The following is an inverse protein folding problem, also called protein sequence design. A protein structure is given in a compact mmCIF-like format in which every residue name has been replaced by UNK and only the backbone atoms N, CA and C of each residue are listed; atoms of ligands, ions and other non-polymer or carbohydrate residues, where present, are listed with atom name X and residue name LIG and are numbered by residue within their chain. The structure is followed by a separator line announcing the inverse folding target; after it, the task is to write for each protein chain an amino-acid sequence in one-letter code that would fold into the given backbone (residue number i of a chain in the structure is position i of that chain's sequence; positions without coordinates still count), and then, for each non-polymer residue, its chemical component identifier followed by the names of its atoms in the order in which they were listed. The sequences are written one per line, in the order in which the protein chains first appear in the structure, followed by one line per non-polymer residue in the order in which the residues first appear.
data_IF_997135315755
#
_entry.id   IF_997135315755
#
_cell.length_a   1.000
_cell.length_b   1.000
_cell.length_c   1.000
_cell.angle_alpha   90.00
_cell.angle_beta   90.00
_cell.angle_gamma   90.00
#
_symmetry.space_group_name_H-M   'P 1'
#
loop_
_entity.id
_entity.type
_entity.pdbx_description
1 polymer ?
#
# COMPACT_ATOMS: atom_id res chain seq x y z
N UNK A 1 -0.15 5.85 4.21
CA UNK A 1 0.90 5.22 4.16
C UNK A 1 1.59 4.19 5.09
N UNK A 2 2.36 5.82 5.44
CA UNK A 2 3.47 5.15 7.14
C UNK A 2 2.48 4.22 7.65
N UNK A 3 1.26 4.94 8.13
CA UNK A 3 0.77 3.75 9.31
C UNK A 3 0.74 2.20 8.87
N UNK A 4 0.48 1.49 7.69
CA UNK A 4 0.60 0.61 7.14
C UNK A 4 2.33 -0.23 6.78
N UNK A 5 3.15 0.82 6.85
CA UNK A 5 4.55 1.08 6.62
C UNK A 5 5.12 0.22 7.90
N UNK A 6 4.68 1.45 8.96
CA UNK A 6 4.84 0.87 10.74
C UNK A 6 4.34 -0.52 10.95
N UNK A 7 3.17 -0.61 10.89
CA UNK A 7 2.80 -2.05 10.95
C UNK A 7 3.69 -3.39 10.74
N UNK A 8 4.03 -3.02 8.89
CA UNK A 8 4.57 -4.16 8.36
C UNK A 8 5.95 -4.26 8.75
N UNK A 9 6.23 -3.15 9.05
CA UNK A 9 8.11 -3.25 9.60
C UNK A 9 8.42 -3.37 11.38
N UNK A 10 7.27 -3.61 11.98
CA UNK A 10 7.22 -3.49 13.85
C UNK A 10 8.11 -4.88 13.91
N UNK A 11 7.76 -5.76 13.61
CA UNK A 11 8.26 -7.37 13.63
C UNK A 11 9.67 -7.74 12.80
N UNK A 12 10.13 -7.14 11.60
CA UNK A 12 11.37 -7.63 11.19
C UNK A 12 12.56 -7.01 11.60
N UNK A 13 13.54 -7.41 11.30
CA UNK A 13 15.00 -6.73 11.89
C UNK A 13 15.09 -5.98 11.12
N UNK A 14 16.28 -4.85 11.88
CA UNK A 14 16.63 -3.71 10.89
C UNK A 14 17.63 -4.19 9.64
N UNK A 15 18.12 -5.04 9.18
CA UNK A 15 19.31 -5.11 8.10
C UNK A 15 17.70 -5.86 7.02
N UNK A 16 16.65 -6.28 7.42
CA UNK A 16 15.60 -6.51 6.36
C UNK A 16 15.64 -5.80 4.93
N UNK A 17 15.82 -5.96 3.75
CA UNK A 17 15.20 -5.95 2.52
C UNK A 17 14.08 -5.41 2.33
N UNK A 18 13.73 -3.84 2.22
CA UNK A 18 12.66 -3.09 1.83
C UNK A 18 12.58 -3.16 0.27
N UNK A 19 11.40 -3.72 -0.52
CA UNK A 19 11.35 -3.38 -1.84
C UNK A 19 9.76 -1.88 -2.01
N UNK A 20 9.74 -0.89 -2.55
CA UNK A 20 8.56 -0.37 -2.63
C UNK A 20 8.05 0.05 -3.88
N UNK A 21 6.03 -0.47 -3.96
CA UNK A 21 5.55 -0.27 -5.66
C UNK A 21 5.11 0.75 -4.99
N UNK A 22 5.89 1.88 -6.02
CA UNK A 22 4.61 3.00 -6.55
C UNK A 22 3.53 3.37 -7.22
N UNK A 23 3.05 3.84 -7.06
CA UNK A 23 1.94 4.34 -8.82
C UNK A 23 2.76 4.61 -9.38
N UNK A 24 1.40 5.60 -10.50
CA UNK A 24 1.90 6.59 -11.69
C UNK A 24 3.06 7.50 -10.89
N UNK A 25 4.01 7.36 -11.55
CA UNK A 25 5.55 8.65 -10.40
C UNK A 25 5.09 9.80 -10.65
N UNK A 26 4.47 10.35 -11.26
CA UNK A 26 3.83 11.96 -11.46
C UNK A 26 2.48 12.51 -10.91
N UNK A 27 2.28 11.20 -10.12
CA UNK A 27 0.70 11.60 -9.48
C UNK A 27 0.94 12.38 -7.96
N UNK A 28 0.05 13.13 -7.37
CA UNK A 28 0.37 13.45 -6.18
C UNK A 28 0.04 12.49 -5.16
N UNK A 29 -0.71 11.87 -4.86
CA UNK A 29 -1.45 10.72 -4.50
C UNK A 29 -0.24 9.50 -4.37
N UNK A 30 0.86 9.25 -5.26
CA UNK A 30 1.68 8.48 -5.54
C UNK A 30 2.58 8.80 -4.77
N UNK A 31 3.60 9.90 -4.79
CA UNK A 31 4.62 10.94 -4.47
C UNK A 31 4.18 10.67 -2.71
N UNK A 32 2.89 11.04 -2.54
CA UNK A 32 2.43 11.00 -1.05
C UNK A 32 2.66 9.54 -0.06
N UNK A 33 2.05 8.55 -0.79
CA UNK A 33 1.75 7.37 -0.23
C UNK A 33 3.61 6.75 -0.53
N UNK A 34 4.45 7.02 -1.32
CA UNK A 34 5.53 6.48 -1.26
C UNK A 34 6.48 7.12 -0.23
N UNK A 35 6.31 9.05 -0.06
CA UNK A 35 7.38 9.68 1.22
C UNK A 35 6.77 8.74 2.12
N UNK A 36 5.47 8.18 2.62
CA UNK A 36 5.18 7.87 4.35
C UNK A 36 5.42 6.14 4.13
N UNK A 37 5.58 5.67 2.96
CA UNK A 37 6.83 4.63 2.98
C UNK A 37 7.96 4.89 3.46
N UNK A 38 8.48 5.18 2.58
CA UNK A 38 10.05 5.91 2.64
C UNK A 38 9.85 5.74 4.49
N UNK A 39 9.43 6.59 5.30
CA UNK A 39 9.59 7.63 6.05
C UNK A 39 9.16 6.27 7.27
N UNK A 40 8.31 5.41 6.78
CA UNK A 40 8.13 4.45 7.90
C UNK A 40 9.54 3.50 8.03
N UNK A 41 10.02 2.96 6.45
CA UNK A 41 11.57 2.19 6.32
C UNK A 41 12.65 3.06 7.09
N UNK A 42 12.74 4.49 7.15
CA UNK A 42 13.90 5.52 7.71
C UNK A 42 13.72 5.16 9.29
N UNK A 43 12.20 5.45 9.90
CA UNK A 43 12.16 5.40 11.04
C UNK A 43 12.41 3.67 11.39
N UNK A 44 12.23 2.84 11.21
CA UNK A 44 12.48 1.18 11.49
C UNK A 44 13.88 0.97 11.35
N UNK A 45 14.90 1.89 10.83
CA UNK A 45 16.17 1.75 10.69
C UNK A 45 16.52 0.91 9.52
N UNK A 46 15.79 0.50 8.74
CA UNK A 46 16.13 0.02 7.10
C UNK A 46 16.26 0.72 5.88
N UNK A 47 16.39 0.28 4.78
CA UNK A 47 17.16 0.56 3.82
C UNK A 47 16.27 0.06 2.66
N UNK A 48 15.56 1.16 1.88
CA UNK A 48 14.88 1.03 0.73
C UNK A 48 15.65 0.05 -0.13
N UNK A 49 15.90 -1.31 -0.90
CA UNK A 49 16.83 -1.63 -1.73
C UNK A 49 16.86 -1.48 -3.09
N UNK A 50 15.21 -0.97 -3.40
CA UNK A 50 14.25 -0.92 -4.21
C UNK A 50 13.25 -0.15 -4.80
N UNK A 51 12.81 0.86 -5.02
CA UNK A 51 11.76 1.95 -5.54
C UNK A 51 11.18 1.25 -7.07
N UNK A 52 9.82 0.71 -7.78
CA UNK A 52 9.73 0.73 -8.56
C UNK A 52 8.27 1.02 -9.27
N UNK A 53 7.93 1.49 -10.21
CA UNK A 53 6.52 1.66 -10.59
C UNK A 53 5.85 0.74 -11.14
N UNK A 54 4.79 0.92 -9.97
CA UNK A 54 3.20 -0.67 -10.42
C UNK A 54 2.84 -0.07 -11.43
N UNK A 55 2.73 0.98 -11.53
CA UNK A 55 1.35 2.42 -12.07
C UNK A 55 -0.34 2.32 -12.06
N UNK A 56 -0.44 1.68 -10.81
CA UNK A 56 -1.35 1.27 -9.79
C UNK A 56 -2.39 -0.02 -11.00
N UNK A 57 -1.30 -0.66 -11.01
CA UNK A 57 -2.01 -1.89 -12.41
C UNK A 57 -1.27 -3.24 -11.58
N UNK A 58 -2.12 -4.33 -11.43
CA UNK A 58 -2.02 -5.69 -10.91
C UNK A 58 -1.19 -6.17 -11.35
N UNK A 59 -1.26 -6.56 -13.09
CA UNK A 59 -0.56 -7.39 -14.14
C UNK A 59 1.31 -6.26 -13.88
N UNK A 60 0.93 -5.30 -13.95
CA UNK A 60 2.09 -4.64 -14.19
C UNK A 60 3.23 -4.62 -12.80
N UNK A 61 2.26 -4.42 -11.74
CA UNK A 61 3.54 -4.83 -10.20
C UNK A 61 3.40 -6.10 -10.12
N UNK A 62 2.64 -6.95 -10.68
CA UNK A 62 3.12 -8.66 -11.14
C UNK A 62 4.34 -8.80 -11.75
N UNK A 63 4.84 -8.35 -12.66
CA UNK A 63 5.83 -8.29 -13.57
C UNK A 63 7.04 -7.57 -13.03
N UNK A 64 7.02 -6.28 -12.38
CA UNK A 64 7.89 -5.84 -11.63
C UNK A 64 8.42 -6.43 -10.35
N UNK A 65 7.51 -6.91 -9.51
CA UNK A 65 7.87 -7.58 -8.63
C UNK A 65 8.65 -9.07 -8.97
N UNK A 66 8.51 -9.83 -9.98
CA UNK A 66 9.26 -10.87 -10.31
C UNK A 66 10.63 -10.54 -11.00
N UNK A 67 10.95 -9.17 -11.74
CA UNK A 67 11.97 -8.82 -11.59
C UNK A 67 12.71 -8.31 -10.57
N UNK A 68 11.81 -7.87 -9.80
CA UNK A 68 12.41 -7.56 -8.43
C UNK A 68 13.28 -8.69 -7.27
N UNK A 69 12.27 -9.85 -7.63
CA UNK A 69 12.78 -11.14 -6.48
C UNK A 69 13.81 -12.08 -6.94
N UNK A 70 14.02 -11.72 -8.71
CA UNK A 70 15.40 -11.83 -9.01
C UNK A 70 16.50 -11.54 -9.23
N UNK A 71 16.10 -9.97 -8.62
CA UNK A 71 17.89 -9.08 -8.75
C UNK A 71 17.81 -9.06 -7.06
N UNK A 72 17.07 -9.54 -6.41
CA UNK A 72 17.07 -8.95 -4.47
C UNK A 72 16.30 -10.65 -4.55
N UNK A 73 17.02 -11.95 -4.52
CA UNK A 73 17.02 -13.12 -3.57
C UNK A 73 16.47 -13.21 -2.09
N UNK A 74 16.98 -12.25 -1.54
CA UNK A 74 16.33 -12.12 -0.10
C UNK A 74 15.86 -10.85 0.50
N UNK A 75 15.00 -10.49 -0.62
CA UNK A 75 13.78 -9.74 -0.17
C UNK A 75 13.16 -10.06 1.00
N UNK A 76 13.16 -9.20 1.71
CA UNK A 76 11.91 -9.37 3.49
C UNK A 76 10.50 -8.78 2.90
N UNK A 77 10.24 -7.94 2.31
CA UNK A 77 9.42 -6.87 2.28
C UNK A 77 8.89 -6.27 0.81
N UNK A 78 7.70 -5.96 0.56
CA UNK A 78 7.13 -5.42 -0.31
C UNK A 78 6.19 -4.46 0.02
N UNK A 79 6.69 -3.28 0.29
CA UNK A 79 5.23 -2.18 0.81
C UNK A 79 4.40 -1.52 -0.80
N UNK A 80 3.59 -2.19 -0.78
CA UNK A 80 2.92 -1.64 -2.14
C UNK A 80 1.79 -0.51 -1.64
N UNK A 81 1.99 0.69 -3.03
CA UNK A 81 1.17 2.06 -2.99
C UNK A 81 -0.33 1.65 -2.82
N UNK A 82 -0.40 0.53 -3.29
CA UNK A 82 -2.18 -0.01 -3.35
C UNK A 82 -2.54 -1.11 -3.18
N UNK A 83 -3.31 -1.39 -3.16
CA UNK A 83 -3.98 -3.24 -3.25
C UNK A 83 -3.78 -3.73 -4.09
N UNK A 84 -4.19 -3.41 -5.45
CA UNK A 84 -3.95 -3.83 -6.38
C UNK A 84 -3.13 -4.02 -6.99
N UNK A 85 -1.43 -3.40 -6.36
CA UNK A 85 -0.04 -3.64 -6.58
C UNK A 85 0.25 -4.63 -5.40
N UNK A 86 -0.49 -4.67 -4.65
CA UNK A 86 0.17 -5.72 -3.73
C UNK A 86 -0.38 -7.31 -4.17
N UNK A 87 -1.58 -7.10 -4.64
CA UNK A 87 -2.52 -8.17 -5.50
C UNK A 87 -1.66 -8.79 -6.37
N UNK A 88 -1.24 -8.02 -7.29
CA UNK A 88 0.16 -8.35 -8.36
C UNK A 88 1.44 -8.74 -7.68
N UNK A 89 1.86 -8.22 -6.75
CA UNK A 89 3.36 -8.48 -5.99
C UNK A 89 2.87 -10.05 -5.21
N UNK A 90 1.94 -10.33 -4.15
CA UNK A 90 1.58 -11.55 -3.66
C UNK A 90 1.10 -12.62 -4.82
N UNK A 91 1.13 -12.48 -5.71
CA UNK A 91 0.73 -13.35 -7.17
C UNK A 91 2.23 -13.57 -7.51
N UNK A 92 2.90 -12.51 -7.46
CA UNK A 92 4.76 -13.10 -8.21
C UNK A 92 5.25 -14.07 -7.46
N UNK A 93 5.12 -13.19 -6.13
CA UNK A 93 6.31 -14.25 -4.67
C UNK A 93 5.12 -15.98 -4.66
N UNK A 94 4.10 -15.92 -5.14
CA UNK A 94 3.96 -17.32 -4.42
C UNK A 94 4.35 -18.31 -6.13
N UNK A 95 4.56 -17.34 -7.20
CA UNK A 95 5.02 -18.09 -8.06
C UNK A 95 6.02 -18.22 -8.03
N UNK A 96 7.05 -17.28 -7.74
CA UNK A 96 8.22 -17.47 -7.26
C UNK A 96 8.69 -18.95 -6.21
N UNK A 97 8.14 -19.32 -5.54
CA UNK A 97 7.99 -20.41 -4.83
C UNK A 97 9.69 -20.53 -3.57
N UNK A 98 9.90 -19.18 -2.96
CA UNK A 98 11.06 -18.71 -2.39
C UNK A 98 10.97 -19.54 -1.08
N UNK A 99 12.05 -20.11 -0.61
CA UNK A 99 11.93 -20.76 0.56
C UNK A 99 12.03 -20.11 1.72
N UNK A 100 12.09 -18.69 2.29
CA UNK A 100 11.53 -17.74 3.12
C UNK A 100 10.53 -16.93 2.75
N UNK A 101 9.45 -16.54 3.55
CA UNK A 101 8.37 -15.53 3.57
C UNK A 101 8.14 -14.05 3.20
N UNK A 102 8.02 -13.53 2.46
CA UNK A 102 7.80 -12.38 1.95
C UNK A 102 6.90 -11.41 2.87
N UNK A 103 6.73 -10.24 3.58
CA UNK A 103 6.11 -9.50 4.15
C UNK A 103 5.32 -8.72 3.15
N UNK A 104 3.97 -8.39 2.68
CA UNK A 104 3.50 -7.24 1.58
C UNK A 104 2.51 -6.42 2.24
N UNK A 105 2.55 -5.52 2.35
CA UNK A 105 1.05 -4.56 2.69
C UNK A 105 0.85 -3.64 1.36
N UNK A 106 -0.47 -3.23 1.63
CA UNK A 106 -1.51 -2.59 0.65
C UNK A 106 -1.76 -1.23 1.06
N UNK A 107 -2.61 -0.74 0.45
CA UNK A 107 -3.43 0.74 0.93
C UNK A 107 -4.68 0.30 -0.33
N UNK A 108 -5.87 0.95 0.61
CA UNK A 108 -7.19 1.45 -0.47
C UNK A 108 -8.53 0.65 0.41
N UNK A 109 -7.88 -0.64 1.01
CA UNK A 109 -8.89 -1.59 1.25
C UNK A 109 -9.89 -2.06 0.42
N UNK A 110 -9.27 -2.75 -1.01
CA UNK A 110 -10.36 -3.25 -1.78
C UNK A 110 -11.29 -4.68 -1.10
N UNK A 111 -12.02 -5.32 -1.67
CA UNK A 111 -12.75 -6.53 -0.99
C UNK A 111 -11.57 -7.49 -1.45
N UNK A 112 -10.88 -7.13 -2.80
CA UNK A 112 -10.05 -8.11 -3.37
C UNK A 112 -8.85 -8.57 -2.66
N UNK A 113 -8.67 -7.46 -1.78
CA UNK A 113 -7.26 -7.92 -0.67
C UNK A 113 -7.76 -8.90 0.59
N UNK A 114 -8.77 -8.79 0.93
CA UNK A 114 -9.40 -9.75 2.60
C UNK A 114 -8.67 -10.91 2.24
N UNK A 115 -8.95 -12.00 1.33
CA UNK A 115 -8.50 -13.31 1.50
C UNK A 115 -7.24 -13.26 1.57
N UNK A 116 -6.70 -12.40 0.67
CA UNK A 116 -5.05 -12.70 1.04
C UNK A 116 -4.72 -11.78 2.46
N UNK A 117 -5.03 -11.20 3.13
CA UNK A 117 -4.90 -10.60 4.52
C UNK A 117 -5.23 -11.61 5.53
N UNK A 118 -6.52 -12.66 5.40
CA UNK A 118 -6.70 -13.66 6.13
C UNK A 118 -6.22 -14.84 5.85
N UNK A 119 -4.96 -15.08 5.03
CA UNK A 119 -4.26 -16.10 4.53
C UNK A 119 -3.17 -15.75 5.24
N UNK A 120 -2.98 -14.56 5.53
CA UNK A 120 -1.34 -13.77 5.73
C UNK A 120 -0.60 -13.68 4.81
N UNK A 121 -0.81 -14.04 3.48
CA UNK A 121 -0.15 -13.88 2.27
C UNK A 121 0.38 -11.92 1.75
N UNK A 122 -0.83 -10.98 2.76
CA UNK A 122 -0.85 -9.80 2.94
C UNK A 122 -0.76 -9.63 3.91
N UNK A 123 -0.12 -8.74 4.69
CA UNK A 123 0.07 -8.80 6.20
C UNK A 123 -1.10 -7.46 6.74
N UNK A 124 -1.73 -6.40 6.17
CA UNK A 124 -2.27 -5.66 6.58
C UNK A 124 -2.81 -4.50 5.13
N UNK A 125 -3.59 -3.69 5.20
CA UNK A 125 -3.99 -2.48 4.15
C UNK A 125 -4.38 -1.20 4.74
N UNK A 126 -5.32 -0.08 4.36
CA UNK A 126 -5.27 0.83 4.87
C UNK A 126 -6.70 1.21 4.21
N UNK A 127 -7.76 1.42 4.81
CA UNK A 127 -8.74 1.94 4.38
C UNK A 127 -8.91 3.29 4.71
N UNK A 128 -9.04 4.07 3.49
CA UNK A 128 -8.88 5.68 3.48
C UNK A 128 -10.72 6.59 3.28
N UNK A 129 -11.29 5.42 3.50
CA UNK A 129 -13.24 5.48 3.14
C UNK A 129 -13.37 6.02 1.90
N UNK A 130 -12.87 6.11 0.28
CA UNK A 130 -12.78 6.19 -0.84
C UNK A 130 -14.42 6.84 -0.91
N UNK A 131 -15.49 6.02 -0.38
CA UNK A 131 -16.78 6.32 -0.49
C UNK A 131 -17.20 7.72 -0.23
N UNK A 132 -16.86 8.23 1.07
CA UNK A 132 -16.38 8.93 1.81
C UNK A 132 -15.95 10.62 1.25
N UNK A 133 -15.17 10.17 0.69
CA UNK A 133 -14.21 11.06 0.01
C UNK A 133 -15.03 12.16 -1.16
N UNK A 134 -15.86 10.21 -2.19
CA UNK A 134 -16.95 10.98 -3.05
C UNK A 134 -17.87 12.09 -2.55
N UNK A 135 -18.85 11.26 -1.72
CA UNK A 135 -19.39 12.09 -1.03
C UNK A 135 -18.93 13.66 -0.70
N UNK A 136 -17.98 13.88 0.11
CA UNK A 136 -17.82 15.14 0.03
C UNK A 136 -17.23 16.16 -1.13
N UNK A 137 -16.68 15.20 -2.53
CA UNK A 137 -16.29 15.95 -3.72
C UNK A 137 -17.67 16.32 -4.03
N UNK A 138 -18.66 15.52 -4.23
CA UNK A 138 -20.27 16.24 -4.33
C UNK A 138 -20.82 16.93 -3.45
N UNK A 139 -20.28 17.04 -2.48
CA UNK A 139 -20.85 18.18 -1.24
C UNK A 139 -20.16 19.09 -1.48
N UNK A 140 -19.40 19.35 -1.96
CA UNK A 140 -18.34 20.50 -2.14
C UNK A 140 -18.51 21.29 -3.45
N UNK A 141 -18.97 20.62 -4.79
CA UNK A 141 -19.17 21.07 -5.77
C UNK A 141 -20.70 21.51 -5.97
N UNK A 142 -21.22 20.75 -4.76
CA UNK A 142 -22.50 21.56 -4.72
C UNK A 142 -22.34 22.62 -3.93
N UNK A 143 -22.07 23.00 -2.89
CA UNK A 143 -21.74 24.45 -1.99
C UNK A 143 -21.12 25.47 -3.06
N UNK A 144 -20.13 25.17 -3.55
CA UNK A 144 -19.71 25.92 -4.51
C UNK A 144 -20.39 26.83 -5.65
N UNK A 145 -21.05 25.60 -6.24
CA UNK A 145 -22.35 26.09 -7.30
C UNK A 145 -23.53 26.72 -6.71
N UNK A 146 -23.75 26.55 -5.37
CA UNK A 146 -24.70 27.43 -4.32
C UNK A 146 -24.12 28.75 -4.16
N UNK A 147 -22.86 28.86 -3.61
CA UNK A 147 -22.58 29.86 -2.49
C UNK A 147 -21.42 30.58 -3.55
N UNK A 148 -20.98 30.45 -4.32
CA UNK A 148 -19.63 30.68 -5.01
C UNK A 148 -18.35 30.68 -4.10
N UNK A 149 -18.18 30.07 -2.90
CA UNK A 149 -17.47 29.94 -1.59
C UNK A 149 -16.81 28.97 -1.94
N UNK A 150 -14.93 28.68 -2.07
CA UNK A 150 -14.46 27.30 -1.83
C UNK A 150 -14.20 26.60 -0.64
N UNK A 151 -15.20 25.77 -0.21
CA UNK A 151 -14.79 24.83 1.18
C UNK A 151 -13.55 24.74 1.24
N UNK A 152 -13.16 24.82 3.07
CA UNK A 152 -11.98 24.28 3.70
C UNK A 152 -12.06 22.56 3.05
N UNK A 153 -10.05 22.17 3.14
CA UNK A 153 -10.34 20.76 3.05
C UNK A 153 -10.36 20.13 4.28
N UNK A 154 -11.00 19.19 3.75
CA UNK A 154 -11.75 18.07 4.90
C UNK A 154 -10.88 16.63 4.63
N UNK A 155 -10.69 16.06 5.38
CA UNK A 155 -9.73 14.97 5.86
C UNK A 155 -10.92 13.91 6.05
N UNK A 156 -10.46 12.47 5.80
CA UNK A 156 -11.09 11.11 5.88
C UNK A 156 -10.22 10.36 7.06
N UNK A 157 -10.99 9.47 7.75
CA UNK A 157 -10.09 9.14 8.58
C UNK A 157 -9.37 7.91 7.84
N UNK A 158 -8.33 7.43 8.21
CA UNK A 158 -7.43 6.54 8.47
C UNK A 158 -7.68 5.39 8.83
N UNK A 159 -8.16 3.42 8.77
CA UNK A 159 -8.28 2.59 9.09
C UNK A 159 -7.00 1.37 8.75
N UNK A 160 -6.43 0.56 9.64
CA UNK A 160 -5.51 0.15 9.25
C UNK A 160 -6.44 -1.25 9.58
N UNK A 161 -6.20 -2.09 8.34
CA UNK A 161 -6.99 -3.70 8.12
C UNK A 161 -5.89 -4.37 8.20
N UNK A 162 -6.48 -5.43 8.81
CA UNK A 162 -5.57 -6.69 9.40
C UNK A 162 -6.53 -7.91 9.71
N UNK A 163 -5.99 -9.25 9.22
CA UNK A 163 -6.73 -10.11 9.76
C UNK A 163 -7.46 -9.98 10.93
N UNK A 164 -7.11 -9.33 12.14
CA UNK A 164 -8.00 -9.05 13.45
C UNK A 164 -8.96 -8.09 13.03
N UNK A 165 -8.75 -7.27 12.73
CA UNK A 165 -10.02 -6.26 12.22
C UNK A 165 -10.87 -7.06 11.24
N UNK A 166 -10.91 -7.73 9.80
CA UNK A 166 -11.27 -8.66 9.43
C UNK A 166 -12.43 -9.32 9.73
N UNK A 167 -11.78 -9.76 11.30
CA UNK A 167 -12.40 -10.38 12.12
C UNK A 167 -13.95 -10.17 13.03
N UNK A 168 -14.16 -9.01 13.03
CA UNK A 168 -14.69 -8.49 14.04
C UNK A 168 -15.67 -7.35 13.72
N UNK A 169 -15.33 -7.39 12.40
CA UNK A 169 -16.53 -6.64 11.23
C UNK A 169 -17.34 -7.36 10.52
#
# INVERSE_FOLDING_TARGET
AKMVGDFALQRLASDSEVAILEGVTSAINSIQRRTGLEQAVAEAGMEVVTLQSGEWDQTKAAQVTSAILSQFPELDVILAANDSMALGAASAVALAALDHDITIAGFDNITAIHPLIESGAVVATVDQFGDHLAVFGIEYALEVLATGVVPQDRETPLELITAQTLQTN
#
